data_IF_702164211443
#
_entry.id   IF_702164211443
#
_cell.length_a   1.000
_cell.length_b   1.000
_cell.length_c   1.000
_cell.angle_alpha   90.00
_cell.angle_beta   90.00
_cell.angle_gamma   90.00
#
_symmetry.space_group_name_H-M   'P 1'
#
loop_
_entity.id
_entity.type
_entity.pdbx_description
1 polymer ?
#
# COMPACT_ATOMS: atom_id res chain seq x y z
N UNK A 1 8.12 10.23 2.24
CA UNK A 1 9.68 10.28 2.62
C UNK A 1 9.73 10.64 4.11
N UNK A 2 8.68 10.25 4.93
CA UNK A 2 8.76 10.52 6.03
C UNK A 2 8.61 9.76 7.34
N UNK A 3 8.66 8.27 6.80
CA UNK A 3 8.42 7.07 7.64
C UNK A 3 9.73 6.15 7.30
N UNK A 4 9.38 4.97 6.69
CA UNK A 4 9.98 3.73 6.30
C UNK A 4 11.64 3.46 4.92
N UNK A 5 11.26 4.97 4.83
CA UNK A 5 11.98 4.95 3.59
C UNK A 5 13.64 5.66 3.44
N UNK A 6 14.26 5.36 2.75
CA UNK A 6 16.16 5.58 2.64
C UNK A 6 16.24 6.65 3.58
N UNK A 7 15.49 7.60 2.86
CA UNK A 7 15.89 9.00 3.36
C UNK A 7 15.20 9.85 3.86
N UNK A 8 15.15 10.54 4.78
CA UNK A 8 14.21 11.99 5.23
C UNK A 8 14.67 13.16 4.56
N UNK A 9 14.00 14.68 5.02
CA UNK A 9 14.25 15.48 3.88
C UNK A 9 14.37 16.63 5.08
N UNK A 10 15.68 17.33 4.73
CA UNK A 10 16.24 18.55 5.95
C UNK A 10 14.80 19.65 6.16
N UNK A 11 15.93 20.41 6.86
CA UNK A 11 14.28 21.28 7.39
C UNK A 11 14.61 22.49 6.21
N UNK A 12 15.75 22.63 5.09
CA UNK A 12 15.79 23.23 4.40
C UNK A 12 14.98 23.25 3.06
N UNK A 13 14.10 21.61 2.99
CA UNK A 13 13.08 21.47 2.26
C UNK A 13 14.02 21.08 1.05
N UNK A 14 15.24 20.50 0.87
CA UNK A 14 16.19 20.39 -0.73
C UNK A 14 17.18 19.44 -0.64
N UNK A 15 17.66 19.21 0.96
CA UNK A 15 18.46 18.40 0.85
C UNK A 15 17.84 17.16 1.57
N UNK A 16 18.41 15.79 1.42
CA UNK A 16 18.47 14.45 2.02
C UNK A 16 19.24 13.78 3.53
N UNK A 17 18.66 13.41 4.23
CA UNK A 17 19.40 12.89 5.40
C UNK A 17 19.26 11.01 4.84
N UNK A 18 20.26 9.97 5.03
CA UNK A 18 20.01 8.84 5.53
C UNK A 18 19.17 8.59 6.36
N UNK A 19 18.16 7.77 6.94
CA UNK A 19 17.79 7.08 7.80
C UNK A 19 18.10 5.79 7.76
N UNK A 20 18.77 5.71 9.16
CA UNK A 20 19.35 4.49 10.08
C UNK A 20 18.46 3.45 10.14
N UNK A 21 16.99 3.91 9.98
CA UNK A 21 16.26 2.59 10.14
C UNK A 21 15.02 2.26 9.20
N UNK A 22 15.64 2.17 7.90
CA UNK A 22 14.92 2.37 6.67
C UNK A 22 14.53 0.65 6.70
N UNK A 23 13.36 0.79 6.10
CA UNK A 23 13.12 -0.87 6.34
C UNK A 23 13.42 -1.22 4.90
N UNK A 24 14.32 -0.92 4.09
CA UNK A 24 15.24 -1.14 2.41
C UNK A 24 16.79 -1.94 3.35
N UNK A 25 16.87 -1.71 4.45
CA UNK A 25 18.09 -2.45 4.98
C UNK A 25 18.28 -3.66 4.98
N UNK A 26 16.14 -4.57 5.26
CA UNK A 26 16.03 -5.78 5.67
C UNK A 26 15.25 -6.59 4.35
N UNK A 27 15.12 -5.08 3.79
CA UNK A 27 13.93 -5.80 2.70
C UNK A 27 13.70 -5.14 1.06
N UNK A 28 13.49 -5.73 0.05
CA UNK A 28 13.19 -4.52 -1.38
C UNK A 28 12.12 -4.32 -0.91
N UNK A 29 11.56 -2.73 -0.65
CA UNK A 29 10.69 -2.01 -0.58
C UNK A 29 10.37 -1.55 -1.97
N UNK A 30 8.77 -1.32 -2.44
CA UNK A 30 8.60 -0.65 -3.48
C UNK A 30 7.66 0.42 -2.97
N UNK A 31 7.31 1.84 -3.60
CA UNK A 31 6.22 2.61 -3.04
C UNK A 31 5.51 2.90 -3.96
N UNK A 32 3.84 2.13 -4.04
CA UNK A 32 3.22 2.93 -4.98
C UNK A 32 2.03 3.74 -4.67
N UNK A 33 2.13 4.89 -5.49
CA UNK A 33 1.71 6.40 -4.71
C UNK A 33 0.01 4.95 -6.28
N UNK A 34 -1.12 5.38 -5.46
CA UNK A 34 -2.14 4.63 -5.82
C UNK A 34 -3.34 5.05 -4.90
N UNK A 35 -4.65 5.32 -5.51
CA UNK A 35 -5.02 4.79 -7.17
C UNK A 35 -4.43 6.28 -8.10
N UNK A 36 -5.13 6.26 -9.40
CA UNK A 36 -4.76 7.20 -10.12
C UNK A 36 -5.19 8.75 -9.75
N UNK A 37 -4.22 9.77 -9.67
CA UNK A 37 -4.94 10.78 -8.90
C UNK A 37 -4.03 11.06 -7.69
N UNK A 38 -3.44 10.29 -6.95
CA UNK A 38 -2.69 10.69 -5.83
C UNK A 38 -1.13 10.92 -5.94
N UNK A 39 -0.47 11.77 -5.54
CA UNK A 39 1.06 12.45 -5.86
C UNK A 39 1.38 12.19 -7.74
N UNK A 40 1.60 11.42 -8.37
CA UNK A 40 2.48 11.86 -9.31
C UNK A 40 1.88 10.40 -10.21
N UNK A 41 0.75 9.38 -9.50
CA UNK A 41 -0.18 8.72 -10.31
C UNK A 41 -1.23 9.82 -11.43
N UNK A 42 -1.51 9.45 -12.53
CA UNK A 42 -2.70 10.09 -13.38
C UNK A 42 -3.06 9.52 -13.93
N UNK A 43 -4.33 9.17 -14.53
CA UNK A 43 -4.69 9.23 -15.59
C UNK A 43 -5.24 10.15 -17.03
N UNK A 44 -5.00 9.54 -18.18
CA UNK A 44 -5.35 10.94 -19.07
C UNK A 44 -6.68 10.96 -19.44
N UNK A 45 -7.68 10.55 -18.39
CA UNK A 45 -9.30 10.08 -19.04
C UNK A 45 -9.49 10.67 -17.70
N UNK A 46 -10.37 12.05 -17.27
CA UNK A 46 -10.65 13.22 -16.32
C UNK A 46 -11.70 11.88 -15.70
N UNK A 47 -12.57 11.03 -16.09
CA UNK A 47 -14.12 10.77 -15.75
C UNK A 47 -12.94 9.32 -14.45
N UNK A 48 -12.17 8.63 -14.67
CA UNK A 48 -11.47 7.79 -14.28
C UNK A 48 -11.58 8.51 -12.70
N UNK A 49 -11.16 10.23 -12.51
CA UNK A 49 -11.01 10.87 -10.53
C UNK A 49 -12.60 10.48 -10.11
N UNK A 50 -13.24 10.44 -11.13
CA UNK A 50 -15.29 10.34 -10.43
C UNK A 50 -15.60 8.74 -10.31
N UNK A 51 -14.79 7.54 -10.24
CA UNK A 51 -14.88 6.08 -10.36
C UNK A 51 -14.24 5.54 -9.51
N UNK A 52 -13.22 6.26 -8.85
CA UNK A 52 -11.89 5.66 -8.08
C UNK A 52 -12.87 4.98 -6.92
N UNK A 53 -12.54 3.94 -6.38
CA UNK A 53 -13.78 2.85 -5.34
C UNK A 53 -12.51 1.67 -4.84
N UNK A 54 -12.67 1.02 -3.95
CA UNK A 54 -11.58 -0.03 -3.31
C UNK A 54 -11.17 -1.24 -4.36
N UNK A 55 -12.56 -0.94 -4.95
CA UNK A 55 -12.09 -2.43 -6.10
C UNK A 55 -11.35 -2.26 -7.28
N UNK A 56 -11.77 -0.85 -7.94
CA UNK A 56 -11.24 -0.35 -8.84
C UNK A 56 -9.44 -0.35 -8.75
N UNK A 57 -9.26 0.37 -7.12
CA UNK A 57 -8.07 0.81 -7.22
C UNK A 57 -7.24 -0.84 -6.74
N UNK A 58 -7.59 -2.17 -5.67
CA UNK A 58 -7.38 -3.15 -5.45
C UNK A 58 -7.45 -3.88 -7.46
N UNK A 59 -7.93 -3.99 -8.25
CA UNK A 59 -7.56 -4.62 -9.94
C UNK A 59 -6.52 -3.70 -10.03
N UNK A 60 -6.28 -2.83 -9.95
CA UNK A 60 -5.34 -1.49 -11.04
C UNK A 60 -3.80 -1.63 -10.20
N UNK A 61 -3.35 -1.93 -9.02
CA UNK A 61 -2.49 -2.12 -8.35
C UNK A 61 -2.10 -3.33 -8.46
N UNK A 62 -3.42 -4.65 -8.62
CA UNK A 62 -2.63 -5.74 -9.33
C UNK A 62 -2.17 -5.74 -10.29
N UNK A 63 -2.60 -5.04 -11.09
CA UNK A 63 -2.32 -4.58 -13.05
C UNK A 63 -0.90 -4.43 -12.73
N UNK A 64 -1.11 -3.21 -12.11
CA UNK A 64 0.87 -2.60 -11.57
C UNK A 64 1.73 -3.70 -11.43
N UNK A 65 1.48 -4.83 -10.29
CA UNK A 65 2.24 -4.96 -9.49
C UNK A 65 2.68 -6.72 -10.85
N UNK A 66 1.40 -7.12 -12.17
CA UNK A 66 1.75 -7.93 -12.88
C UNK A 66 3.04 -7.38 -13.69
N UNK A 67 2.58 -6.12 -14.15
CA UNK A 67 3.71 -5.28 -15.69
C UNK A 67 5.03 -5.32 -14.68
N UNK A 68 4.84 -4.62 -13.41
CA UNK A 68 6.17 -4.43 -12.52
C UNK A 68 7.27 -5.85 -12.13
N UNK A 69 6.39 -7.40 -11.91
CA UNK A 69 6.98 -8.21 -12.48
C UNK A 69 7.68 -8.63 -14.16
N UNK A 70 7.05 -7.86 -14.77
CA UNK A 70 7.56 -8.43 -16.60
C UNK A 70 8.63 -7.44 -16.25
N UNK A 71 8.62 -6.46 -16.12
CA UNK A 71 9.35 -5.31 -16.07
C UNK A 71 10.64 -5.62 -15.42
N UNK A 72 10.58 -6.72 -14.34
CA UNK A 72 11.38 -6.62 -13.49
C UNK A 72 11.83 -7.95 -13.03
N UNK A 73 11.49 -8.80 -13.95
CA UNK A 73 11.40 -10.85 -13.61
C UNK A 73 12.02 -11.11 -12.97
N UNK A 74 13.44 -10.81 -12.50
CA UNK A 74 14.48 -10.83 -11.28
C UNK A 74 13.68 -11.25 -9.92
N UNK A 75 12.54 -10.64 -9.64
CA UNK A 75 11.56 -10.60 -8.54
C UNK A 75 10.55 -11.81 -8.61
N UNK A 76 10.02 -12.18 -9.61
CA UNK A 76 9.25 -13.03 -9.93
C UNK A 76 8.76 -14.47 -8.66
N UNK A 77 10.27 -15.00 -8.33
CA UNK A 77 9.97 -15.98 -7.21
C UNK A 77 10.43 -15.19 -5.95
N UNK A 78 10.55 -13.68 -5.80
CA UNK A 78 10.70 -13.37 -4.21
C UNK A 78 9.26 -14.19 -3.17
N UNK A 79 9.56 -14.06 -2.46
CA UNK A 79 8.50 -13.31 -1.23
C UNK A 79 8.04 -12.70 -1.13
N UNK A 80 6.97 -12.01 -1.66
CA UNK A 80 5.86 -11.05 -1.61
C UNK A 80 5.13 -10.24 -0.30
N UNK A 81 5.38 -9.17 0.09
CA UNK A 81 4.61 -8.49 1.18
C UNK A 81 3.73 -7.30 1.18
N UNK A 82 2.72 -7.35 1.43
CA UNK A 82 1.96 -6.25 0.94
C UNK A 82 1.53 -5.35 2.41
N UNK A 83 1.98 -4.28 2.77
CA UNK A 83 2.06 -3.58 3.55
C UNK A 83 1.17 -1.86 3.57
N UNK A 84 0.87 -1.11 4.04
CA UNK A 84 0.09 -0.33 4.59
C UNK A 84 -0.33 0.14 6.29
N UNK A 85 -0.55 1.93 5.91
CA UNK A 85 -1.40 2.38 7.31
C UNK A 85 -2.57 2.85 7.09
N UNK A 86 -3.13 2.97 7.95
CA UNK A 86 -4.73 3.84 8.13
C UNK A 86 -5.71 3.20 6.98
N UNK A 87 -6.22 4.44 5.88
CA UNK A 87 -6.83 3.58 4.68
C UNK A 87 -6.40 2.27 4.36
N UNK A 88 -5.04 1.93 4.26
CA UNK A 88 -4.41 0.76 3.22
C UNK A 88 -5.21 -0.42 4.58
N UNK A 89 -6.06 -0.02 5.79
CA UNK A 89 -7.06 -1.14 6.00
C UNK A 89 -7.72 -1.78 5.08
N UNK A 90 -8.21 -0.96 3.87
CA UNK A 90 -9.52 -1.16 2.98
C UNK A 90 -8.30 -2.23 1.94
N UNK A 91 -7.39 -1.12 1.40
CA UNK A 91 -6.34 -1.42 0.43
C UNK A 91 -5.56 -2.51 0.37
N UNK A 92 -4.57 -2.94 1.13
CA UNK A 92 -4.25 -3.88 1.45
C UNK A 92 -5.29 -5.42 1.35
N UNK A 93 -5.70 -6.06 2.41
CA UNK A 93 -6.60 -7.06 2.38
C UNK A 93 -7.21 -7.40 0.90
N UNK A 94 -7.92 -6.36 0.26
CA UNK A 94 -8.83 -6.15 -1.00
C UNK A 94 -7.22 -6.26 -2.02
N UNK A 95 -6.23 -6.11 -1.78
CA UNK A 95 -5.29 -6.28 -2.94
C UNK A 95 -4.79 -7.72 -2.77
N UNK A 96 -4.15 -8.36 -1.81
CA UNK A 96 -4.05 -9.89 -1.41
C UNK A 96 -5.10 -10.58 -1.71
N UNK A 97 -6.06 -10.21 -1.68
CA UNK A 97 -7.68 -10.97 -2.23
C UNK A 97 -7.60 -11.41 -3.63
N UNK A 98 -7.20 -9.99 -4.12
CA UNK A 98 -6.94 -9.93 -5.72
C UNK A 98 -5.93 -10.90 -6.33
N UNK A 99 -5.14 -10.50 -5.84
CA UNK A 99 -3.85 -11.58 -6.05
C UNK A 99 -3.94 -13.42 -6.18
N UNK A 100 -4.74 -13.79 -4.79
CA UNK A 100 -4.77 -14.56 -4.76
C UNK A 100 -5.73 -15.49 -5.11
N UNK A 101 -7.42 -14.33 -5.74
CA UNK A 101 -7.71 -15.13 -7.02
C UNK A 101 -7.26 -15.50 -8.08
N UNK A 102 -6.04 -13.79 -8.81
CA UNK A 102 -5.76 -14.49 -10.10
C UNK A 102 -4.41 -15.46 -9.84
N UNK A 103 -3.66 -15.28 -9.01
CA UNK A 103 -3.01 -16.38 -8.85
C UNK A 103 -3.57 -18.02 -9.09
N UNK A 104 -4.68 -18.16 -9.18
CA UNK A 104 -5.40 -20.09 -9.39
C UNK A 104 -5.37 -20.14 -10.95
N UNK A 105 -4.85 -18.46 -11.83
CA UNK A 105 -5.21 -18.96 -13.05
C UNK A 105 -3.51 -19.19 -13.49
N UNK A 106 -3.86 -20.37 -14.10
CA UNK A 106 -2.51 -21.14 -14.60
C UNK A 106 -1.18 -20.06 -15.27
N UNK A 107 -2.38 -19.09 -16.34
CA UNK A 107 -1.74 -18.55 -17.53
C UNK A 107 -1.69 -17.30 -17.05
N UNK A 108 -0.99 -16.77 -16.02
CA UNK A 108 -0.61 -15.58 -15.63
C UNK A 108 0.64 -15.43 -14.23
N UNK A 109 1.18 -14.64 -14.60
CA UNK A 109 2.03 -13.95 -13.83
C UNK A 109 2.20 -14.60 -11.85
N UNK A 110 2.41 -15.09 -11.58
CA UNK A 110 2.46 -15.49 -10.21
C UNK A 110 2.89 -14.66 -9.29
N UNK A 111 1.89 -14.10 -8.13
CA UNK A 111 2.59 -13.12 -7.43
C UNK A 111 2.63 -14.06 -6.12
N UNK A 112 3.74 -14.44 -5.66
CA UNK A 112 4.21 -15.47 -4.35
C UNK A 112 4.15 -14.47 -3.25
N UNK A 113 2.63 -14.62 -2.86
CA UNK A 113 1.99 -13.84 -1.33
C UNK A 113 2.69 -14.29 -0.26
N UNK A 114 3.21 -14.10 0.97
CA UNK A 114 3.42 -14.67 1.68
C UNK A 114 2.27 -13.93 3.21
N UNK A 115 2.07 -12.71 3.05
CA UNK A 115 1.88 -11.79 4.46
C UNK A 115 1.39 -10.43 3.84
N UNK A 116 0.27 -10.09 4.95
CA UNK A 116 0.18 -8.73 4.73
C UNK A 116 0.44 -8.44 6.36
N UNK A 117 0.62 -6.65 6.42
CA UNK A 117 0.35 -5.91 7.38
C UNK A 117 0.14 -4.79 7.72
N UNK A 118 -0.86 -4.26 8.60
CA UNK A 118 -1.58 -3.28 8.69
C UNK A 118 -1.19 -2.44 10.20
N UNK A 119 -0.96 -1.25 9.40
CA UNK A 119 -0.41 -0.56 10.54
C UNK A 119 -1.15 0.69 11.00
N UNK A 120 -2.01 0.37 12.52
CA UNK A 120 -3.46 1.81 12.11
C UNK A 120 -4.17 1.81 11.38
N UNK A 121 -4.74 0.72 10.66
CA UNK A 121 -5.85 0.81 9.52
C UNK A 121 -6.82 0.51 9.99
N UNK A 122 -7.80 1.31 9.19
CA UNK A 122 -9.18 1.60 8.99
C UNK A 122 -9.68 -0.05 8.39
N UNK A 123 -10.28 -0.59 9.68
CA UNK A 123 -10.66 -1.79 8.59
C UNK A 123 -12.22 -2.75 9.05
N UNK A 124 -12.69 -1.86 10.38
CA UNK A 124 -13.87 -2.28 10.35
C UNK A 124 -14.73 -0.67 11.30
N UNK A 125 -15.89 -0.14 10.25
CA UNK A 125 -16.54 1.11 10.95
C UNK A 125 -16.75 0.95 12.53
N UNK A 126 -17.56 0.04 12.86
CA UNK A 126 -18.11 -0.11 13.70
C UNK A 126 -17.19 -0.25 15.21
N UNK A 127 -16.43 -1.36 15.00
CA UNK A 127 -15.40 -1.26 16.16
C UNK A 127 -14.56 -0.20 15.92
N UNK A 128 -14.20 0.25 15.13
CA UNK A 128 -13.60 1.57 14.81
C UNK A 128 -13.98 3.08 15.86
N UNK A 129 -14.88 2.95 15.51
CA UNK A 129 -16.01 4.11 16.05
C UNK A 129 -15.86 4.07 17.74
N UNK A 130 -16.28 2.89 17.75
CA UNK A 130 -16.79 2.44 19.48
C UNK A 130 -14.91 2.55 20.32
N UNK A 131 -14.17 2.10 19.34
CA UNK A 131 -13.00 1.91 19.84
C UNK A 131 -12.43 3.73 20.09
N UNK A 132 -12.77 4.71 18.79
CA UNK A 132 -12.23 5.92 18.89
C UNK A 132 -13.05 6.42 20.39
N UNK A 133 -14.07 6.19 20.79
CA UNK A 133 -14.97 6.78 21.75
C UNK A 133 -14.14 6.37 23.14
N UNK A 134 -14.06 4.93 23.02
CA UNK A 134 -13.15 4.76 24.51
C UNK A 134 -11.74 5.17 24.70
N UNK A 135 -11.05 5.46 23.63
CA UNK A 135 -10.15 5.58 23.14
C UNK A 135 -9.80 7.57 24.14
N UNK A 136 -11.02 7.79 23.56
CA UNK A 136 -11.36 9.62 24.06
C UNK A 136 -11.48 9.90 25.42
N UNK A 137 -11.92 8.93 25.88
CA UNK A 137 -12.78 8.76 27.38
C UNK A 137 -11.50 8.30 28.59
N UNK A 138 -10.55 7.16 28.07
CA UNK A 138 -9.69 6.78 28.81
C UNK A 138 -8.00 7.52 28.34
N UNK A 139 -8.33 8.89 28.08
CA UNK A 139 -7.38 9.53 27.95
C UNK A 139 -7.88 11.35 27.99
N UNK A 140 -9.00 11.35 29.13
CA UNK A 140 -9.87 12.76 28.93
C UNK A 140 -9.18 13.50 27.81
N UNK A 141 -10.10 13.38 26.85
CA UNK A 141 -9.96 13.95 25.41
C UNK A 141 -11.47 14.13 25.36
N UNK A 142 -12.32 14.23 25.74
CA UNK A 142 -13.79 14.79 25.61
C UNK A 142 -14.31 15.41 27.00
#
# INVERSE_FOLDING_TARGET
MMELGPFRINNDGKTLFRNGYAWNNVANVIFLESPAGVGFSYSNTSSDYHHIGDKSTAKDAYTFLVNWLERFPQYKTRDFYITGESYAGHYVPQLAYTILLNNKNANQTLINLKGIAVGNGWIDDRTGYLGQYDYLWTHALN
#
